data_IF_419229251754
#
_entry.id   IF_419229251754
#
_cell.length_a   1.000
_cell.length_b   1.000
_cell.length_c   1.000
_cell.angle_alpha   90.00
_cell.angle_beta   90.00
_cell.angle_gamma   90.00
#
_symmetry.space_group_name_H-M   'P 1'
#
loop_
_entity.id
_entity.type
_entity.pdbx_description
1 polymer ?
#
# COMPACT_ATOMS: atom_id res chain seq x y z
N UNK A 1 -19.98 -11.53 25.85
CA UNK A 1 -18.38 -11.88 25.84
C UNK A 1 -17.51 -11.12 25.41
N UNK A 2 -16.61 -10.68 25.91
CA UNK A 2 -15.47 -10.08 25.41
C UNK A 2 -14.22 -11.08 25.28
N UNK A 3 -13.70 -10.58 23.64
CA UNK A 3 -12.81 -11.75 22.96
C UNK A 3 -11.58 -10.67 22.89
N UNK A 4 -10.33 -11.62 23.45
CA UNK A 4 -8.77 -10.54 23.43
C UNK A 4 -8.40 -11.76 22.31
N UNK A 5 -8.21 -10.47 21.57
CA UNK A 5 -7.00 -11.15 20.44
C UNK A 5 -5.53 -10.37 20.70
N UNK A 6 -4.69 -11.74 21.08
CA UNK A 6 -3.40 -10.84 20.91
C UNK A 6 -2.67 -10.31 21.69
N UNK A 7 -3.80 -10.19 23.28
CA UNK A 7 -3.76 -9.07 24.17
C UNK A 7 -4.06 -7.94 24.17
N UNK A 8 -4.83 -7.21 22.72
CA UNK A 8 -5.71 -6.21 22.14
C UNK A 8 -7.26 -6.86 22.20
N UNK A 9 -8.05 -6.06 22.96
CA UNK A 9 -9.61 -6.17 23.02
C UNK A 9 -9.79 -5.67 21.21
N UNK A 10 -11.03 -6.69 21.02
CA UNK A 10 -11.28 -6.28 19.86
C UNK A 10 -11.33 -5.21 18.96
N UNK A 11 -12.57 -4.06 20.08
CA UNK A 11 -12.14 -2.98 19.67
C UNK A 11 -10.69 -1.36 19.44
N UNK A 12 -9.96 -2.12 20.31
CA UNK A 12 -8.55 -1.64 19.69
C UNK A 12 -8.10 -2.26 18.86
N UNK A 13 -8.39 -3.40 18.45
CA UNK A 13 -7.67 -4.25 17.10
C UNK A 13 -8.42 -3.41 15.96
N UNK A 14 -9.76 -3.19 15.99
CA UNK A 14 -10.37 -2.14 15.06
C UNK A 14 -9.68 -0.86 14.40
N UNK A 15 -9.29 -0.28 15.73
CA UNK A 15 -8.85 0.96 15.69
C UNK A 15 -7.70 0.84 15.04
N UNK A 16 -7.10 -0.18 15.41
CA UNK A 16 -5.26 0.02 15.00
C UNK A 16 -5.38 -0.16 13.09
N UNK A 17 -5.84 -0.89 13.16
CA UNK A 17 -6.51 -1.74 11.64
C UNK A 17 -6.92 -0.08 10.67
N UNK A 18 -8.04 0.44 11.09
CA UNK A 18 -8.54 1.60 10.55
C UNK A 18 -7.61 2.17 10.27
N UNK A 19 -6.73 2.66 11.59
CA UNK A 19 -5.86 3.52 11.45
C UNK A 19 -4.60 3.52 10.30
N UNK A 20 -4.03 2.00 10.88
CA UNK A 20 -3.03 1.29 9.59
C UNK A 20 -3.95 2.14 8.28
N UNK A 21 -4.93 1.49 7.73
CA UNK A 21 -5.37 1.26 6.50
C UNK A 21 -5.90 2.81 6.14
N UNK A 22 -5.81 3.66 6.99
CA UNK A 22 -5.86 5.37 6.48
C UNK A 22 -4.63 5.94 6.27
N UNK A 23 -3.32 5.53 7.14
CA UNK A 23 -2.42 5.56 6.51
C UNK A 23 -1.41 5.07 5.24
N UNK A 24 -2.04 3.61 5.01
CA UNK A 24 -1.86 3.26 3.41
C UNK A 24 -2.67 4.00 2.76
N UNK A 25 -3.63 4.38 3.10
CA UNK A 25 -4.20 5.31 1.54
C UNK A 25 -3.59 6.43 1.63
N UNK A 26 -3.33 7.20 2.27
CA UNK A 26 -2.73 8.69 2.05
C UNK A 26 -1.23 8.84 1.60
N UNK A 27 -0.52 7.32 2.12
CA UNK A 27 1.04 7.10 1.32
C UNK A 27 0.68 6.64 0.08
N UNK A 28 0.03 5.73 -0.17
CA UNK A 28 -0.43 5.56 -1.68
C UNK A 28 -0.93 6.72 -2.58
N UNK A 29 -1.65 7.35 -2.02
CA UNK A 29 -2.15 8.74 -2.64
C UNK A 29 -0.81 9.74 -3.38
N UNK A 30 0.26 10.01 -1.74
CA UNK A 30 1.18 10.95 -1.95
C UNK A 30 2.19 10.04 -2.80
N UNK A 31 2.91 8.85 -3.10
CA UNK A 31 2.96 8.06 -3.82
C UNK A 31 2.92 7.91 -5.65
N UNK A 32 1.25 7.77 -5.62
CA UNK A 32 0.46 7.78 -6.66
C UNK A 32 1.08 9.54 -7.86
N UNK A 33 0.84 10.32 -7.08
CA UNK A 33 1.39 11.54 -7.40
C UNK A 33 2.57 11.97 -7.38
N UNK A 34 3.23 11.56 -7.20
CA UNK A 34 4.74 11.27 -7.22
C UNK A 34 5.63 10.38 -8.17
N UNK A 35 4.52 9.19 -8.00
CA UNK A 35 5.07 8.34 -9.71
C UNK A 35 4.69 8.75 -11.03
N UNK A 36 3.21 9.41 -10.90
CA UNK A 36 2.96 10.33 -11.99
C UNK A 36 3.16 11.21 -12.61
N UNK A 37 3.73 12.05 -11.77
CA UNK A 37 5.19 13.35 -12.04
C UNK A 37 6.66 12.71 -12.66
N UNK A 38 6.94 11.89 -11.54
CA UNK A 38 8.10 11.12 -12.30
C UNK A 38 7.39 10.48 -13.55
N UNK A 39 6.69 9.52 -13.74
CA UNK A 39 5.83 8.94 -15.29
C UNK A 39 6.20 10.28 -16.29
N UNK A 40 5.59 11.33 -16.04
CA UNK A 40 5.03 12.02 -17.36
C UNK A 40 6.27 13.41 -17.35
N UNK A 41 7.71 13.12 -15.84
CA UNK A 41 8.86 13.60 -16.89
C UNK A 41 9.50 12.64 -17.85
N UNK A 42 9.46 11.01 -17.14
CA UNK A 42 10.49 10.33 -18.34
C UNK A 42 9.44 10.16 -19.68
N UNK A 43 8.74 10.12 -19.99
CA UNK A 43 7.28 10.38 -21.32
C UNK A 43 7.99 12.04 -21.76
N UNK A 44 8.54 12.57 -21.31
CA UNK A 44 8.86 13.95 -22.24
C UNK A 44 10.63 14.19 -22.24
N UNK A 45 11.41 13.16 -21.42
CA UNK A 45 12.76 13.04 -21.63
C UNK A 45 13.40 11.85 -22.31
N UNK A 46 12.64 10.73 -22.55
CA UNK A 46 12.70 9.55 -23.41
C UNK A 46 11.94 8.58 -24.26
N UNK A 47 12.61 10.12 -25.74
CA UNK A 47 11.33 9.66 -27.00
C UNK A 47 12.73 8.88 -28.00
N UNK A 48 13.85 8.12 -27.58
CA UNK A 48 14.62 6.76 -28.00
C UNK A 48 14.40 5.51 -26.99
N UNK A 49 14.10 4.48 -26.71
CA UNK A 49 13.94 3.27 -25.76
C UNK A 49 15.66 2.46 -26.03
N UNK A 50 16.39 2.44 -26.80
CA UNK A 50 17.10 1.93 -27.33
C UNK A 50 18.65 1.82 -26.40
N UNK A 51 18.51 2.53 -25.40
CA UNK A 51 19.50 2.21 -24.25
C UNK A 51 18.82 1.31 -23.04
N UNK A 52 19.31 0.69 -22.02
CA UNK A 52 18.96 -0.53 -21.35
C UNK A 52 18.55 0.65 -20.01
N UNK A 53 19.80 1.98 -19.69
CA UNK A 53 19.11 2.15 -18.66
C UNK A 53 18.01 3.21 -18.86
N UNK A 54 17.22 3.24 -19.97
CA UNK A 54 16.05 3.96 -20.12
C UNK A 54 15.02 3.07 -19.80
N UNK A 55 15.01 1.56 -20.46
CA UNK A 55 14.37 0.64 -19.81
C UNK A 55 14.22 0.71 -18.24
N UNK A 56 15.15 0.92 -17.77
CA UNK A 56 15.56 0.49 -16.79
C UNK A 56 14.44 1.42 -15.61
N UNK A 57 14.91 2.92 -15.89
CA UNK A 57 13.73 3.61 -15.22
C UNK A 57 12.31 4.07 -16.15
N UNK A 58 11.65 3.63 -17.05
CA UNK A 58 10.58 3.14 -17.70
C UNK A 58 10.01 2.10 -16.51
N UNK A 59 10.22 0.98 -16.29
CA UNK A 59 9.62 -0.46 -15.65
C UNK A 59 9.83 0.15 -14.17
N UNK A 60 10.67 1.15 -13.54
CA UNK A 60 10.59 1.46 -12.12
C UNK A 60 9.80 2.33 -11.79
N UNK A 61 9.76 3.10 -12.90
CA UNK A 61 8.03 4.10 -13.46
C UNK A 61 6.94 2.97 -12.90
N UNK A 62 6.58 2.80 -13.97
CA UNK A 62 5.34 1.48 -13.92
C UNK A 62 5.34 1.11 -12.78
N UNK A 63 6.08 0.51 -12.24
CA UNK A 63 6.11 -0.49 -11.16
C UNK A 63 5.70 0.50 -10.03
N UNK A 64 6.45 1.49 -9.97
CA UNK A 64 5.63 2.54 -8.89
C UNK A 64 4.37 2.88 -8.78
N UNK A 65 4.18 3.27 -9.54
CA UNK A 65 2.82 3.80 -10.42
C UNK A 65 1.54 2.65 -9.66
N UNK A 66 1.78 1.35 -10.09
CA UNK A 66 0.97 0.28 -10.00
C UNK A 66 1.12 -0.25 -8.67
N UNK A 67 2.84 -0.16 -7.88
CA UNK A 67 2.61 -0.17 -6.38
C UNK A 67 1.92 0.45 -5.71
N UNK A 68 1.36 2.00 -5.87
CA UNK A 68 0.92 2.67 -5.44
C UNK A 68 -0.80 2.90 -5.42
N UNK A 69 -1.29 1.55 -6.31
CA UNK A 69 -2.56 1.66 -6.58
C UNK A 69 -2.82 0.53 -6.04
N UNK A 70 -1.78 -0.84 -5.80
CA UNK A 70 -2.19 -1.97 -4.48
C UNK A 70 -2.32 -1.50 -3.21
N UNK A 71 -0.93 -0.24 -2.69
CA UNK A 71 -1.12 -0.06 -1.55
C UNK A 71 -2.63 0.86 -1.36
N UNK A 72 -3.30 1.45 -2.31
CA UNK A 72 -4.72 2.52 -1.96
C UNK A 72 -5.47 1.79 -1.95
N UNK A 73 -5.84 0.31 -2.72
CA UNK A 73 -6.62 -0.66 -2.61
C UNK A 73 -6.65 -1.64 -1.58
N UNK A 74 -4.95 -1.94 -1.39
CA UNK A 74 -5.18 -2.55 0.17
C UNK A 74 -5.30 -1.80 1.52
N UNK A 75 -4.80 -0.44 1.31
CA UNK A 75 -5.62 0.80 2.69
C UNK A 75 -7.37 0.60 2.76
N UNK A 76 -7.58 0.13 1.76
CA UNK A 76 -8.89 0.76 1.65
C UNK A 76 -9.77 -1.05 2.11
N UNK A 77 -8.99 -1.97 1.46
CA UNK A 77 -9.85 -3.19 1.85
C UNK A 77 -9.18 -3.56 3.71
N UNK A 78 -8.23 -2.77 4.33
CA UNK A 78 -7.92 -2.81 5.68
C UNK A 78 -9.04 -2.09 6.25
N UNK A 79 -9.57 -1.03 5.39
CA UNK A 79 -10.45 -0.13 6.47
C UNK A 79 -11.50 -0.78 6.38
N UNK A 80 -12.13 -1.64 5.44
CA UNK A 80 -13.45 -2.07 5.04
C UNK A 80 -12.66 -3.57 6.23
N UNK A 81 -12.15 -3.75 6.18
CA UNK A 81 -11.86 -5.36 7.62
C UNK A 81 -12.00 -5.05 8.86
N UNK A 82 -11.35 -3.36 8.95
CA UNK A 82 -11.60 -3.32 10.16
C UNK A 82 -13.58 -3.22 11.04
N UNK A 83 -14.06 -2.84 9.65
CA UNK A 83 -15.82 -3.07 10.21
C UNK A 83 -16.59 -4.23 9.75
N UNK A 84 -16.15 -4.97 9.49
CA UNK A 84 -16.17 -6.58 8.71
C UNK A 84 -15.26 -7.57 8.95
N UNK A 85 -14.53 -7.23 10.37
CA UNK A 85 -13.60 -8.37 10.99
C UNK A 85 -14.23 -9.96 10.84
N UNK A 86 -15.82 -10.67 11.00
CA UNK A 86 -15.89 -11.32 10.71
C UNK A 86 -15.68 -12.35 9.59
N UNK A 87 -16.03 -11.43 8.37
CA UNK A 87 -15.69 -11.74 7.28
C UNK A 87 -14.19 -12.61 6.84
N UNK A 88 -14.49 -13.50 6.52
CA UNK A 88 -13.12 -14.81 5.94
C UNK A 88 -12.53 -14.34 4.89
N UNK A 89 -12.88 -13.90 3.95
CA UNK A 89 -12.76 -13.63 2.45
C UNK A 89 -12.26 -12.37 2.36
N UNK A 90 -12.38 -11.26 3.55
CA UNK A 90 -11.41 -10.26 3.48
C UNK A 90 -10.46 -10.34 4.35
N UNK A 91 -10.40 -11.17 5.25
CA UNK A 91 -8.91 -11.37 5.75
C UNK A 91 -8.35 -11.59 4.94
N UNK A 92 -8.49 -13.12 4.34
CA UNK A 92 -7.71 -13.24 3.30
C UNK A 92 -7.24 -12.34 2.07
N UNK A 93 -8.00 -11.66 2.11
CA UNK A 93 -8.04 -10.73 0.44
C UNK A 93 -6.73 -9.67 0.80
N UNK A 94 -7.33 -9.22 2.29
CA UNK A 94 -6.14 -8.00 3.01
C UNK A 94 -5.06 -8.51 3.40
N UNK A 95 -4.89 -9.75 3.88
CA UNK A 95 -3.31 -10.65 3.64
C UNK A 95 -2.85 -10.67 2.53
N UNK A 96 -3.04 -11.03 1.76
CA UNK A 96 -2.46 -11.51 0.51
C UNK A 96 -2.32 -10.02 -0.55
N UNK A 97 -3.04 -9.19 -0.16
CA UNK A 97 -2.97 -7.65 -0.73
C UNK A 97 -1.73 -7.03 -0.14
N UNK A 98 -1.54 -7.05 0.87
CA UNK A 98 -0.78 -6.20 1.89
C UNK A 98 0.96 -7.11 1.82
N UNK A 99 0.57 -8.32 1.65
CA UNK A 99 2.02 -9.14 1.75
C UNK A 99 2.25 -8.62 -0.01
N UNK A 100 1.39 -8.51 -1.00
CA UNK A 100 1.76 -7.89 -2.19
C UNK A 100 2.16 -6.84 -1.97
N UNK A 101 1.49 -5.84 -1.39
CA UNK A 101 2.06 -3.94 -1.19
C UNK A 101 3.71 -4.11 -0.94
N UNK A 102 3.36 -4.85 0.23
CA UNK A 102 5.43 -5.24 0.90
C UNK A 102 5.93 -5.37 -0.23
N UNK A 103 5.93 -6.46 -1.27
CA UNK A 103 6.91 -6.85 -2.13
C UNK A 103 7.39 -5.92 -3.11
N UNK A 104 5.90 -5.46 -3.50
CA UNK A 104 5.88 -4.36 -4.53
C UNK A 104 6.84 -3.01 -4.54
N UNK A 105 6.30 -2.78 -3.03
CA UNK A 105 6.84 -1.44 -2.63
C UNK A 105 8.50 -1.43 -2.46
N UNK A 106 8.89 -2.60 -1.63
CA UNK A 106 10.27 -3.01 -1.57
C UNK A 106 11.04 -3.09 -2.95
N UNK A 107 10.19 -3.99 -3.87
CA UNK A 107 11.08 -3.85 -5.01
C UNK A 107 11.27 -2.54 -5.88
N UNK A 108 9.87 -1.53 -5.56
CA UNK A 108 10.16 -0.63 -6.16
C UNK A 108 11.22 0.14 -5.65
N UNK A 109 11.48 0.13 -4.78
CA UNK A 109 11.85 1.27 -3.22
C UNK A 109 14.09 0.41 -3.93
N UNK A 110 14.13 -0.83 -4.26
CA UNK A 110 15.04 -1.59 -4.79
C UNK A 110 15.69 -1.01 -6.24
N UNK A 111 14.09 -0.43 -7.65
CA UNK A 111 14.65 -0.31 -8.16
C UNK A 111 14.92 1.54 -8.41
N UNK A 112 14.76 1.96 -7.09
CA UNK A 112 14.46 3.34 -7.45
C UNK A 112 16.14 3.83 -7.08
N UNK A 113 16.52 2.89 -6.28
CA UNK A 113 17.77 2.85 -5.59
C UNK A 113 19.11 2.72 -6.18
N UNK A 114 18.82 1.79 -7.40
CA UNK A 114 19.64 1.55 -8.22
C UNK A 114 19.64 2.45 -9.18
N UNK A 115 18.05 3.15 -9.67
CA UNK A 115 18.01 4.21 -10.76
C UNK A 115 19.19 5.22 -9.62
N UNK A 116 19.27 5.95 -9.01
CA UNK A 116 19.88 6.63 -8.09
C UNK A 116 21.47 6.48 -7.96
N UNK A 117 21.67 5.08 -7.99
CA UNK A 117 23.04 4.97 -7.44
C UNK A 117 23.77 4.89 -9.08
N UNK A 118 23.16 4.35 -10.72
CA UNK A 118 23.58 4.83 -11.57
C UNK A 118 23.57 5.70 -12.22
N UNK A 119 22.39 6.84 -11.53
CA UNK A 119 23.00 7.87 -11.86
C UNK A 119 24.10 8.67 -11.21
N UNK A 120 24.14 8.45 -9.79
CA UNK A 120 25.90 9.23 -9.31
C UNK A 120 27.00 8.18 -9.85
N UNK A 121 26.85 6.90 -10.23
CA UNK A 121 28.12 6.61 -10.52
C UNK A 121 28.53 6.94 -12.01
N UNK A 122 27.16 6.93 -13.24
CA UNK A 122 27.62 7.96 -14.51
C UNK A 122 27.36 9.08 -14.41
N UNK A 123 27.77 10.20 -13.51
CA UNK A 123 27.66 11.43 -13.22
C UNK A 123 26.38 12.20 -13.77
N UNK A 124 25.32 11.76 -13.74
CA UNK A 124 24.18 12.24 -14.45
C UNK A 124 24.38 11.99 -15.71
N UNK A 125 25.11 11.55 -16.58
CA UNK A 125 25.28 10.99 -17.97
C UNK A 125 23.84 10.48 -18.80
N UNK A 126 23.81 9.53 -18.16
CA UNK A 126 23.01 8.72 -18.68
C UNK A 126 21.45 9.49 -18.58
N UNK A 127 21.13 10.68 -17.78
CA UNK A 127 19.86 11.29 -17.13
C UNK A 127 20.22 12.47 -18.93
N UNK A 128 21.46 12.59 -19.24
CA UNK A 128 21.46 14.05 -19.90
C UNK A 128 21.82 13.68 -21.39
N UNK A 129 21.60 12.53 -21.64
CA UNK A 129 21.87 11.19 -23.25
C UNK A 129 20.78 12.00 -23.84
N UNK A 130 19.62 12.94 -23.57
CA UNK A 130 19.16 13.50 -24.24
C UNK A 130 19.67 14.30 -25.12
N UNK A 131 20.49 15.38 -24.51
CA UNK A 131 20.93 16.48 -25.33
C UNK A 131 22.42 15.55 -25.84
N UNK A 132 22.64 15.79 -27.02
CA UNK A 132 23.85 15.13 -28.60
C UNK A 132 24.71 15.59 -28.14
N UNK A 133 25.60 14.61 -26.96
CA UNK A 133 27.06 15.35 -26.77
C UNK A 133 28.19 14.68 -27.79
N UNK A 134 28.11 15.58 -28.93
CA UNK A 134 28.99 15.20 -30.06
C UNK A 134 30.49 15.10 -29.40
N UNK A 135 30.97 15.46 -28.22
CA UNK A 135 32.66 15.55 -28.17
C UNK A 135 32.50 15.86 -26.48
N UNK A 136 33.46 15.17 -25.91
CA UNK A 136 33.57 15.53 -24.56
C UNK A 136 34.66 16.81 -24.05
N UNK A 137 35.16 17.38 -24.96
CA UNK A 137 35.43 18.68 -24.77
C UNK A 137 34.50 20.20 -24.69
N UNK A 138 33.21 19.83 -24.72
CA UNK A 138 32.23 21.10 -24.46
C UNK A 138 31.41 20.79 -23.21
N UNK A 139 32.32 20.16 -22.17
CA UNK A 139 31.09 20.40 -21.48
C UNK A 139 30.81 21.61 -20.83
N UNK A 140 30.98 22.88 -21.01
CA UNK A 140 30.92 23.95 -20.33
C UNK A 140 30.26 24.96 -21.42
N UNK A 141 30.05 24.62 -22.68
CA UNK A 141 29.38 25.64 -23.74
C UNK A 141 28.08 24.70 -24.63
N UNK A 142 26.95 23.93 -24.12
CA UNK A 142 26.00 23.14 -24.71
C UNK A 142 25.29 24.87 -24.78
N UNK A 143 25.12 25.15 -26.22
CA UNK A 143 23.97 26.63 -26.26
C UNK A 143 22.56 26.11 -26.64
N UNK A 144 22.28 25.35 -27.00
CA UNK A 144 21.01 24.82 -27.56
C UNK A 144 20.79 23.60 -27.39
N UNK A 145 20.06 23.75 -25.80
CA UNK A 145 19.19 23.05 -25.03
C UNK A 145 18.00 23.95 -24.39
N UNK A 146 17.19 24.34 -24.73
CA UNK A 146 16.15 24.90 -24.35
C UNK A 146 15.53 25.08 -22.85
N UNK A 147 16.10 23.80 -22.58
CA UNK A 147 15.93 23.50 -20.88
C UNK A 147 17.04 23.96 -19.80
N UNK A 148 17.65 24.23 -19.02
CA UNK A 148 18.37 24.54 -18.02
C UNK A 148 19.10 22.75 -17.47
N UNK A 149 19.72 22.44 -17.77
CA UNK A 149 19.58 20.89 -17.62
C UNK A 149 20.19 20.37 -16.16
N UNK A 150 20.75 21.20 -15.46
CA UNK A 150 21.21 21.56 -14.21
C UNK A 150 20.05 21.11 -13.26
N UNK A 151 18.82 21.84 -13.39
CA UNK A 151 17.83 22.12 -12.62
C UNK A 151 16.95 20.96 -12.73
N UNK A 152 16.42 20.33 -13.91
CA UNK A 152 15.37 19.26 -14.12
C UNK A 152 16.44 18.11 -13.90
N UNK A 153 18.26 17.47 -13.69
CA UNK A 153 18.44 16.81 -12.83
C UNK A 153 18.22 16.70 -11.39
N UNK A 154 18.35 17.85 -10.99
CA UNK A 154 18.11 18.05 -9.45
C UNK A 154 16.26 17.76 -9.04
N UNK A 155 16.23 17.67 -9.67
CA UNK A 155 14.42 17.97 -9.70
C UNK A 155 13.94 16.64 -9.65
N UNK A 156 14.15 15.83 -10.81
CA UNK A 156 13.97 14.14 -10.52
C UNK A 156 14.89 13.46 -9.52
N UNK A 157 16.31 14.15 -9.56
CA UNK A 157 16.51 12.62 -8.10
C UNK A 157 15.93 13.26 -7.02
N UNK A 158 15.61 14.28 -7.02
CA UNK A 158 14.58 14.69 -5.19
C UNK A 158 13.77 13.93 -5.71
N UNK A 159 12.65 14.15 -6.55
CA UNK A 159 11.60 13.11 -6.46
C UNK A 159 11.59 11.68 -6.66
N UNK A 160 12.97 10.96 -7.42
CA UNK A 160 13.21 9.64 -6.53
C UNK A 160 13.39 9.48 -5.20
N UNK A 161 13.97 10.52 -4.74
CA UNK A 161 14.40 10.46 -3.18
C UNK A 161 13.27 9.99 -2.67
N UNK A 162 12.33 10.80 -2.70
CA UNK A 162 11.22 11.67 -1.68
C UNK A 162 10.57 10.07 -2.16
N UNK A 163 9.96 9.62 -3.47
CA UNK A 163 9.51 8.53 -3.79
C UNK A 163 9.90 7.34 -3.16
N UNK A 164 11.48 6.77 -3.04
CA UNK A 164 12.25 5.85 -2.06
C UNK A 164 11.49 6.11 -0.69
N UNK A 165 11.47 7.14 -0.36
CA UNK A 165 11.34 7.02 1.47
C UNK A 165 9.53 6.44 1.70
N UNK A 166 8.81 6.96 0.35
CA UNK A 166 7.16 6.62 0.63
C UNK A 166 7.06 4.91 0.43
N UNK A 167 7.92 4.44 -0.62
CA UNK A 167 8.18 2.85 -0.57
C UNK A 167 8.56 2.22 0.06
N UNK A 168 9.39 2.79 1.03
CA UNK A 168 10.19 2.32 2.11
C UNK A 168 8.62 2.15 3.16
N UNK A 169 8.11 3.20 3.44
CA UNK A 169 7.18 3.69 4.25
C UNK A 169 6.24 2.85 3.95
N UNK A 170 5.55 2.26 2.69
CA UNK A 170 4.21 1.40 2.80
C UNK A 170 4.65 0.17 2.58
N UNK A 171 6.14 -0.10 2.56
CA UNK A 171 6.80 -1.55 2.70
C UNK A 171 6.07 -1.99 4.16
N UNK A 172 6.61 -0.86 5.81
CA UNK A 172 6.53 -1.18 6.51
C UNK A 172 5.49 -1.31 7.28
N UNK A 173 4.71 0.04 6.55
CA UNK A 173 3.05 -0.39 7.19
C UNK A 173 2.18 -1.42 6.40
N UNK A 174 2.71 -1.83 5.01
CA UNK A 174 2.26 -2.92 4.19
C UNK A 174 2.39 -4.58 5.50
N UNK A 175 3.90 -4.83 5.78
CA UNK A 175 4.31 -5.77 6.93
C UNK A 175 3.46 -5.44 8.35
N UNK A 176 3.08 -4.18 8.47
CA UNK A 176 2.20 -3.74 10.03
C UNK A 176 0.78 -4.57 9.52
N UNK A 177 0.45 -4.38 8.62
CA UNK A 177 -0.73 -4.83 7.97
C UNK A 177 -1.27 -6.62 7.63
N UNK A 178 -0.04 -6.81 7.55
CA UNK A 178 0.72 -8.27 7.17
C UNK A 178 0.45 -8.94 8.68
N UNK A 179 0.91 -8.90 9.42
CA UNK A 179 1.23 -8.95 10.87
C UNK A 179 -0.16 -9.03 11.24
N UNK A 180 -1.51 -8.09 11.54
CA UNK A 180 -2.27 -8.21 11.89
C UNK A 180 -3.51 -9.04 10.99
N UNK A 181 -3.33 -9.26 9.96
CA UNK A 181 -3.94 -10.00 9.33
C UNK A 181 -3.90 -11.35 9.81
N UNK A 182 -2.10 -11.70 9.97
CA UNK A 182 -1.65 -12.93 10.19
C UNK A 182 -2.21 -13.33 11.58
N UNK A 183 -2.38 -12.20 12.63
CA UNK A 183 -2.71 -12.51 14.13
C UNK A 183 -4.42 -13.28 13.40
N UNK A 184 -5.56 -12.12 12.91
CA UNK A 184 -6.71 -12.75 12.77
C UNK A 184 -6.80 -13.92 11.42
N UNK A 185 -5.94 -14.54 10.93
CA UNK A 185 -5.98 -15.82 10.58
C UNK A 185 -5.20 -16.93 11.47
N UNK A 186 -4.39 -16.57 12.04
CA UNK A 186 -3.91 -17.49 13.30
C UNK A 186 -4.74 -17.62 14.64
N UNK A 187 -5.92 -16.93 14.73
CA UNK A 187 -7.16 -17.14 15.31
C UNK A 187 -8.09 -18.18 15.20
N UNK A 188 -7.95 -18.77 13.49
CA UNK A 188 -9.10 -19.54 13.09
C UNK A 188 -8.21 -20.67 12.15
N UNK A 189 -7.47 -21.75 13.08
CA UNK A 189 -7.36 -22.88 12.59
C UNK A 189 -8.50 -23.62 12.51
N UNK A 190 -9.39 -23.62 13.48
CA UNK A 190 -10.61 -24.61 13.63
C UNK A 190 -12.10 -24.25 13.62
N UNK A 191 -12.74 -22.84 13.11
CA UNK A 191 -14.05 -22.72 13.30
C UNK A 191 -14.68 -22.58 11.91
N UNK A 192 -14.02 -23.75 11.22
CA UNK A 192 -15.21 -24.15 10.29
C UNK A 192 -16.36 -25.52 10.59
N UNK A 193 -17.43 -24.50 11.12
CA UNK A 193 -18.82 -25.11 10.47
C UNK A 193 -19.90 -24.04 11.39
N UNK A 194 -20.83 -23.86 10.49
CA UNK A 194 -21.99 -22.90 11.07
C UNK A 194 -21.94 -21.64 10.30
N UNK A 195 -22.21 -21.33 9.16
CA UNK A 195 -23.12 -20.69 8.57
C UNK A 195 -23.83 -20.66 7.27
N UNK A 196 -23.88 -21.60 6.92
CA UNK A 196 -24.82 -22.18 5.97
C UNK A 196 -27.01 -22.57 6.73
N UNK A 197 -27.33 -21.55 7.22
CA UNK A 197 -28.84 -22.08 7.81
C UNK A 197 -29.47 -20.14 7.71
N UNK A 198 -30.60 -20.25 6.74
CA UNK A 198 -31.24 -19.01 7.17
C UNK A 198 -31.30 -18.05 5.91
N UNK A 199 -30.86 -18.25 4.63
CA UNK A 199 -31.65 -17.37 3.93
C UNK A 199 -32.69 -17.74 3.28
N UNK A 200 -33.92 -17.84 4.46
CA UNK A 200 -35.64 -17.65 3.90
C UNK A 200 -36.23 -17.24 4.51
N UNK A 201 -37.15 -16.24 4.92
CA UNK A 201 -38.79 -15.62 5.13
C UNK A 201 -38.80 -16.28 6.19
N UNK A 202 -39.57 -15.28 6.76
CA UNK A 202 -41.10 -14.45 6.59
C UNK A 202 -41.65 -13.48 7.43
N UNK A 203 -43.26 -12.86 6.98
CA UNK A 203 -43.95 -11.95 6.95
C UNK A 203 -44.15 -11.66 8.75
N UNK A 204 -44.50 -10.68 9.38
CA UNK A 204 -45.46 -10.13 10.08
C UNK A 204 -46.83 -10.90 9.89
N UNK A 205 -47.14 -12.19 11.14
CA UNK A 205 -48.45 -11.71 11.39
C UNK A 205 -48.25 -11.24 13.38
N UNK A 206 -49.31 -10.12 13.60
CA UNK A 206 -50.46 -10.05 15.11
C UNK A 206 -50.41 -10.80 15.67
N UNK A 207 -50.52 -10.65 17.15
CA UNK A 207 -51.11 -11.02 18.30
C UNK A 207 -50.78 -11.56 19.99
N UNK A 208 -50.61 -11.01 20.76
CA UNK A 208 -50.98 -11.08 22.10
C UNK A 208 -50.71 -12.44 22.98
N UNK A 209 -49.66 -11.70 24.25
CA UNK A 209 -50.31 -12.48 25.48
C UNK A 209 -49.34 -12.17 26.79
N UNK A 210 -49.40 -11.50 28.16
CA UNK A 210 -48.68 -11.40 28.60
C UNK A 210 -47.82 -12.91 29.45
N UNK A 211 -46.91 -13.18 29.89
CA UNK A 211 -46.69 -12.59 31.75
C UNK A 211 -45.17 -12.66 32.07
N UNK A 212 -45.24 -11.43 33.13
CA UNK A 212 -44.68 -12.12 34.42
C UNK A 212 -43.63 -13.12 34.89
N UNK A 213 -42.22 -11.90 35.68
CA UNK A 213 -41.56 -12.71 36.67
C UNK A 213 -40.52 -13.77 36.60
N UNK A 214 -39.31 -13.19 36.94
CA UNK A 214 -37.85 -13.93 37.21
C UNK A 214 -38.37 -14.24 38.60
N UNK A 215 -38.15 -15.13 39.23
CA UNK A 215 -38.08 -15.62 40.72
C UNK A 215 -36.64 -15.99 41.45
N UNK A 216 -35.73 -15.02 42.10
CA UNK A 216 -34.79 -15.42 43.12
C UNK A 216 -34.69 -15.97 44.02
N UNK A 217 -34.34 -17.18 44.27
CA UNK A 217 -34.27 -18.12 45.63
C UNK A 217 -32.85 -18.28 45.94
N UNK A 218 -32.22 -17.76 46.56
CA UNK A 218 -31.15 -18.66 47.57
C UNK A 218 -31.40 -20.03 48.09
N UNK A 219 -30.34 -20.47 48.56
CA UNK A 219 -30.28 -21.38 49.20
C UNK A 219 -29.87 -20.67 50.79
N UNK A 220 -30.20 -21.93 51.69
CA UNK A 220 -29.58 -21.43 52.94
C UNK A 220 -28.38 -22.59 53.80
N UNK A 221 -27.83 -21.89 54.52
CA UNK A 221 -27.06 -22.84 55.78
C UNK A 221 -25.71 -22.17 56.17
N UNK A 222 -25.33 -21.79 57.48
CA UNK A 222 -25.38 -22.45 58.29
C UNK A 222 -26.02 -20.85 59.67
#
# INVERSE_FOLDING_TARGET
MCLRLGGLSVGDFRKVLMKTGLVLVVLGHVSFIAAALLHGTVLRYVTAPHDAVALQYCVVNILSVASAIVVITSGIAAIVLSRYLPSIPLRWAVFSSSVACALLSLTCALGLLASIAVTFATQGRALLAACTFESPELLALAPDCPFDPTRIYSSSLCLWGISLVFCVAESVFAVRCTQLAHQLLELRPWWGKSSHHMMQESPEPVEDRDLMSCPSSGPLTL
#
